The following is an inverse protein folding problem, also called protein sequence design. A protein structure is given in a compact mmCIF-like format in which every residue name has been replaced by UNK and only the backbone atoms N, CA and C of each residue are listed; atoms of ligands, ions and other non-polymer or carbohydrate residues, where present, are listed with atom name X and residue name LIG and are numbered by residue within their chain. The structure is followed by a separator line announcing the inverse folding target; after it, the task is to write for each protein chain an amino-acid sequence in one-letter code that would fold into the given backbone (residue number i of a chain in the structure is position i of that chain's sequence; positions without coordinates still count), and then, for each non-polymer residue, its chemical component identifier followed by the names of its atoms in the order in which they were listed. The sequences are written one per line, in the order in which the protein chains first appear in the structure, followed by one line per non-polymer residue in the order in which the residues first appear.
data_IF_444471759644
#
_entry.id   IF_444471759644
#
_cell.length_a   1.000
_cell.length_b   1.000
_cell.length_c   1.000
_cell.angle_alpha   90.00
_cell.angle_beta   90.00
_cell.angle_gamma   90.00
#
_symmetry.space_group_name_H-M   'P 1'
#
loop_
_entity.id
_entity.type
_entity.pdbx_description
1 polymer ?
#
# COMPACT_ATOMS: atom_id res chain seq x y z
N UNK A 1 -22.98 -14.80 7.77
CA UNK A 1 -21.93 -15.23 7.35
C UNK A 1 -21.25 -15.37 5.36
N UNK A 2 -22.05 -15.27 4.63
CA UNK A 2 -21.99 -15.76 3.62
C UNK A 2 -21.30 -14.02 2.77
N UNK A 3 -21.44 -13.27 2.87
CA UNK A 3 -21.10 -11.95 2.55
C UNK A 3 -19.81 -11.77 2.10
N UNK A 4 -19.28 -11.70 3.64
CA UNK A 4 -17.61 -11.93 3.60
C UNK A 4 -16.80 -12.73 2.26
N UNK A 5 -17.60 -14.06 2.14
CA UNK A 5 -17.06 -15.58 1.39
C UNK A 5 -16.83 -14.72 0.08
N UNK A 6 -18.19 -14.34 -0.09
CA UNK A 6 -18.55 -13.46 -1.84
C UNK A 6 -17.77 -12.52 -2.04
N UNK A 7 -17.27 -11.72 -1.33
CA UNK A 7 -16.12 -10.29 -1.07
C UNK A 7 -14.83 -11.13 -1.47
N UNK A 8 -14.47 -11.73 -0.65
CA UNK A 8 -12.97 -13.07 -1.04
C UNK A 8 -12.83 -13.25 -2.52
N UNK A 9 -13.88 -13.86 -2.82
CA UNK A 9 -14.13 -14.29 -3.98
C UNK A 9 -14.17 -13.68 -5.40
N UNK A 10 -14.79 -12.39 -5.40
CA UNK A 10 -14.76 -11.08 -5.66
C UNK A 10 -13.03 -10.39 -5.46
N UNK A 11 -12.33 -10.32 -4.84
CA UNK A 11 -11.16 -9.94 -5.08
C UNK A 11 -10.29 -10.57 -5.34
N UNK A 12 -10.18 -12.21 -4.76
CA UNK A 12 -9.14 -12.73 -6.10
C UNK A 12 -9.60 -13.16 -7.33
N UNK A 13 -10.64 -12.68 -7.77
CA UNK A 13 -10.56 -12.96 -9.07
C UNK A 13 -10.08 -11.37 -9.62
N UNK A 14 -10.08 -10.17 -8.73
CA UNK A 14 -9.59 -9.15 -9.62
C UNK A 14 -8.41 -9.28 -9.51
N UNK A 15 -7.85 -9.71 -8.06
CA UNK A 15 -6.56 -10.01 -8.41
C UNK A 15 -5.28 -10.93 -9.47
N UNK A 16 -6.38 -11.89 -9.86
CA UNK A 16 -6.24 -12.35 -10.91
C UNK A 16 -6.16 -12.02 -12.71
N UNK A 17 -7.05 -10.75 -12.49
CA UNK A 17 -7.59 -10.28 -13.30
C UNK A 17 -6.66 -8.86 -13.95
N UNK A 18 -5.62 -8.47 -12.40
CA UNK A 18 -4.80 -7.75 -12.50
C UNK A 18 -3.85 -8.14 -13.18
N UNK A 19 -3.46 -9.28 -12.46
CA UNK A 19 -2.01 -10.03 -12.33
C UNK A 19 -1.62 -10.08 -14.11
N UNK A 20 -3.25 -10.75 -14.60
CA UNK A 20 -3.30 -11.31 -16.43
C UNK A 20 -3.24 -9.48 -17.24
N UNK A 21 -3.48 -8.45 -16.83
CA UNK A 21 -3.77 -7.16 -17.55
C UNK A 21 -2.45 -6.56 -17.60
N UNK A 22 -1.32 -6.84 -16.09
CA UNK A 22 -0.08 -6.41 -16.54
C UNK A 22 0.79 -7.30 -16.93
N UNK A 23 0.81 -8.79 -17.27
CA UNK A 23 1.63 -9.63 -17.95
C UNK A 23 1.38 -9.39 -19.33
N UNK A 24 -0.11 -9.03 -19.74
CA UNK A 24 -0.20 -8.64 -21.20
C UNK A 24 0.62 -7.53 -21.52
N UNK A 25 0.52 -6.40 -20.76
CA UNK A 25 1.05 -5.27 -20.84
C UNK A 25 2.82 -5.22 -21.05
N UNK A 26 3.11 -6.72 -20.49
CA UNK A 26 4.63 -6.65 -20.23
C UNK A 26 4.87 -7.26 -21.40
N UNK A 27 4.47 -8.23 -22.30
CA UNK A 27 4.41 -9.20 -23.04
C UNK A 27 4.29 -8.39 -24.56
N UNK A 28 3.47 -7.35 -24.27
CA UNK A 28 3.34 -6.45 -25.74
C UNK A 28 4.46 -5.52 -25.84
N UNK A 29 5.50 -4.95 -24.43
CA UNK A 29 6.51 -4.24 -24.62
C UNK A 29 7.69 -5.44 -25.27
N UNK A 30 7.74 -6.55 -25.30
CA UNK A 30 9.03 -7.59 -25.30
C UNK A 30 9.14 -7.96 -26.25
N UNK A 31 7.94 -7.70 -27.26
CA UNK A 31 8.32 -8.04 -29.11
C UNK A 31 8.69 -6.74 -30.05
N UNK A 32 10.12 -5.64 -29.60
CA UNK A 32 10.49 -5.13 -30.32
C UNK A 32 11.30 -5.43 -31.51
N UNK A 33 11.67 -6.29 -31.72
CA UNK A 33 12.64 -5.82 -32.94
C UNK A 33 12.05 -5.64 -34.17
N UNK A 34 12.34 -4.31 -34.20
CA UNK A 34 12.17 -3.61 -35.77
C UNK A 34 11.06 -3.38 -36.53
N UNK A 35 9.90 -2.60 -35.97
CA UNK A 35 8.63 -2.03 -36.74
C UNK A 35 8.60 -0.82 -36.02
N UNK A 36 8.66 -0.10 -37.36
CA UNK A 36 8.23 1.43 -36.98
C UNK A 36 7.35 1.63 -35.98
N UNK A 37 7.70 3.35 -35.30
CA UNK A 37 6.81 4.40 -34.68
C UNK A 37 5.49 4.11 -35.43
N UNK A 38 4.08 3.60 -34.98
CA UNK A 38 3.08 4.38 -34.82
C UNK A 38 1.99 4.31 -34.06
N UNK A 39 1.64 2.67 -33.21
CA UNK A 39 0.36 2.14 -32.90
C UNK A 39 1.13 1.98 -31.56
N UNK A 40 1.59 1.48 -30.94
CA UNK A 40 2.29 0.76 -30.23
C UNK A 40 1.84 1.49 -28.40
N UNK A 41 1.90 3.07 -28.44
CA UNK A 41 1.53 3.74 -27.34
C UNK A 41 0.15 3.86 -27.04
N UNK A 42 -0.97 3.24 -27.89
CA UNK A 42 -1.96 3.55 -27.45
C UNK A 42 -2.55 2.56 -26.65
N UNK A 43 -2.33 1.40 -27.30
CA UNK A 43 -2.80 -0.05 -26.51
C UNK A 43 -1.93 0.35 -24.78
N UNK A 44 -1.00 0.54 -24.75
CA UNK A 44 -0.32 0.19 -23.21
C UNK A 44 -1.13 1.13 -22.41
N UNK A 45 -1.88 2.52 -23.46
CA UNK A 45 -2.26 3.12 -22.23
C UNK A 45 -3.48 2.78 -22.01
N UNK A 46 -4.29 2.00 -22.49
CA UNK A 46 -5.18 1.19 -22.58
C UNK A 46 -5.62 0.58 -21.35
N UNK A 47 -4.04 -0.71 -21.62
CA UNK A 47 -4.10 -1.09 -20.30
C UNK A 47 -4.10 -0.81 -19.23
N UNK A 48 -3.09 0.42 -19.13
CA UNK A 48 -2.77 1.21 -17.73
C UNK A 48 -4.18 1.38 -17.45
N UNK A 49 -4.98 2.08 -17.93
CA UNK A 49 -6.74 2.59 -17.37
C UNK A 49 -7.13 1.20 -17.38
N UNK A 50 -7.21 -0.21 -17.64
CA UNK A 50 -8.13 -0.85 -17.10
C UNK A 50 -7.19 -1.24 -15.90
N UNK A 51 -5.71 -1.55 -15.80
CA UNK A 51 -5.38 -1.58 -14.27
C UNK A 51 -5.41 -0.88 -13.27
N UNK A 52 -6.03 0.68 -13.68
CA UNK A 52 -6.08 1.74 -12.74
C UNK A 52 -7.58 1.33 -12.13
N UNK A 53 -8.41 0.68 -12.98
CA UNK A 53 -10.08 0.57 -12.82
C UNK A 53 -10.08 -0.24 -11.49
N UNK A 54 -9.10 -1.89 -12.10
CA UNK A 54 -9.09 -2.64 -11.60
C UNK A 54 -8.72 -2.67 -10.07
N UNK A 55 -8.00 -1.72 -10.08
CA UNK A 55 -7.25 -1.10 -8.59
C UNK A 55 -7.79 -0.86 -7.53
N UNK A 56 -9.50 0.68 -8.24
CA UNK A 56 -10.04 0.93 -7.52
C UNK A 56 -10.75 -0.10 -7.32
N UNK A 57 -11.40 -0.79 -7.83
CA UNK A 57 -12.59 -2.18 -7.60
C UNK A 57 -12.12 -2.58 -6.14
N UNK A 58 -10.64 -3.23 -6.12
CA UNK A 58 -9.87 -3.97 -5.74
C UNK A 58 -9.97 -3.01 -3.82
N UNK A 59 -9.50 -1.61 -4.11
CA UNK A 59 -9.80 -1.07 -2.85
C UNK A 59 -11.21 -0.95 -2.23
N UNK A 60 -12.20 -0.68 -3.05
CA UNK A 60 -13.63 -0.87 -2.68
C UNK A 60 -14.18 -1.98 -2.09
N UNK A 61 -13.28 -3.04 -2.56
CA UNK A 61 -13.89 -4.83 -1.74
C UNK A 61 -13.22 -4.81 -0.58
N UNK A 62 -11.82 -4.42 -0.56
CA UNK A 62 -11.25 -4.48 1.03
C UNK A 62 -11.65 -3.40 1.64
N UNK A 63 -12.01 -2.17 1.21
CA UNK A 63 -12.71 -1.65 2.38
C UNK A 63 -14.02 -1.21 2.85
N UNK A 64 -14.88 -1.99 2.02
CA UNK A 64 -15.83 -2.45 2.36
C UNK A 64 -16.30 -3.62 3.57
N UNK A 65 -15.16 -4.39 3.63
CA UNK A 65 -14.84 -4.99 5.21
C UNK A 65 -15.28 -3.84 6.16
N UNK A 66 -16.26 -4.58 7.01
CA UNK A 66 -16.50 -3.12 8.16
C UNK A 66 -15.17 -2.73 8.97
N UNK A 67 -14.43 -1.50 9.12
CA UNK A 67 -14.11 -1.17 9.65
C UNK A 67 -14.68 -0.97 11.52
N UNK A 68 -14.43 -1.97 11.94
CA UNK A 68 -14.56 -1.93 13.47
C UNK A 68 -13.27 -1.34 13.50
N UNK A 69 -13.30 0.04 14.06
CA UNK A 69 -12.54 0.97 15.05
C UNK A 69 -11.59 2.23 13.87
N UNK A 70 -11.68 3.39 14.31
CA UNK A 70 -11.16 4.31 12.98
C UNK A 70 -9.54 4.18 13.59
N UNK A 71 -9.10 4.32 12.59
CA UNK A 71 -7.61 4.77 12.72
C UNK A 71 -6.95 5.42 11.51
N UNK A 72 -7.18 6.54 11.98
CA UNK A 72 -6.02 7.54 11.53
C UNK A 72 -4.81 7.08 11.92
N UNK A 73 -4.26 6.99 10.96
CA UNK A 73 -2.77 7.16 10.63
C UNK A 73 -1.90 5.83 10.32
N UNK A 74 -1.29 5.92 9.11
CA UNK A 74 0.57 5.36 8.89
C UNK A 74 0.36 3.93 9.60
N UNK A 75 0.92 3.30 8.98
CA UNK A 75 1.71 2.18 8.77
C UNK A 75 2.43 1.68 10.46
N UNK A 76 2.12 0.55 10.63
CA UNK A 76 3.09 -0.38 11.31
C UNK A 76 2.21 -0.80 12.79
N UNK A 77 1.04 -1.82 12.55
CA UNK A 77 0.54 -2.15 13.87
C UNK A 77 1.66 -2.84 14.74
N UNK A 78 2.56 -2.72 14.50
CA UNK A 78 3.96 -3.61 15.41
C UNK A 78 3.31 -3.13 17.14
N UNK A 79 2.82 -4.09 18.16
CA UNK A 79 2.95 -3.48 19.23
C UNK A 79 3.94 -2.62 19.79
N UNK A 80 3.50 -1.46 19.78
CA UNK A 80 4.47 -0.05 19.72
C UNK A 80 5.29 -0.71 20.92
N UNK A 81 6.42 -1.01 21.59
CA UNK A 81 7.41 -1.63 22.89
C UNK A 81 6.81 -0.50 23.69
N UNK A 82 6.69 -1.29 25.18
CA UNK A 82 5.60 -0.22 25.74
C UNK A 82 7.23 0.36 26.46
N UNK A 83 7.21 1.78 25.47
CA UNK A 83 8.58 3.05 26.17
C UNK A 83 8.71 3.15 27.23
N UNK A 84 9.28 3.37 28.66
CA UNK A 84 9.53 3.82 29.95
C UNK A 84 9.09 5.03 29.87
N UNK A 85 8.84 5.64 30.79
CA UNK A 85 8.31 7.47 31.06
C UNK A 85 9.69 7.94 30.50
N UNK A 86 10.41 7.71 30.88
CA UNK A 86 12.01 8.21 31.17
C UNK A 86 12.13 9.42 29.60
N UNK A 87 12.34 8.07 28.78
CA UNK A 87 12.37 8.09 27.70
C UNK A 87 11.50 8.91 26.59
N UNK A 88 10.40 9.09 27.32
CA UNK A 88 9.31 10.38 26.76
C UNK A 88 9.97 11.73 27.03
N UNK A 89 9.17 12.56 26.00
CA UNK A 89 9.41 13.76 25.67
C UNK A 89 8.15 14.50 26.57
N UNK A 90 8.10 15.10 27.84
CA UNK A 90 6.95 15.35 28.41
C UNK A 90 6.18 16.47 27.34
N UNK A 91 6.86 16.89 26.26
CA UNK A 91 6.06 17.94 25.70
C UNK A 91 5.16 17.19 24.45
N UNK A 92 5.67 16.16 24.02
CA UNK A 92 4.87 15.61 22.33
C UNK A 92 4.85 14.27 22.87
N UNK A 93 4.97 13.56 24.24
CA UNK A 93 4.92 12.09 24.47
C UNK A 93 5.32 11.27 23.27
N UNK A 94 6.19 11.70 22.88
CA UNK A 94 6.98 11.04 22.00
C UNK A 94 8.67 10.39 22.79
N UNK A 95 9.20 9.31 22.13
CA UNK A 95 10.43 9.10 22.11
C UNK A 95 11.73 10.36 21.94
N UNK A 96 12.17 10.14 23.04
CA UNK A 96 13.29 11.54 23.06
C UNK A 96 14.11 11.28 21.94
N UNK A 97 14.49 11.53 20.97
CA UNK A 97 15.10 11.49 19.70
C UNK A 97 16.74 11.91 19.83
N UNK A 98 16.68 12.74 20.62
CA UNK A 98 17.97 14.05 21.12
C UNK A 98 17.82 14.00 22.66
N UNK A 99 18.41 13.64 22.70
CA UNK A 99 18.64 13.28 24.91
C UNK A 99 20.06 14.34 24.35
N UNK A 100 19.83 15.57 26.04
CA UNK A 100 20.49 16.41 25.68
C UNK A 100 21.06 16.10 26.88
N UNK A 101 22.76 15.53 27.72
CA UNK A 101 23.36 15.05 27.92
C UNK A 101 24.09 16.10 28.96
N UNK A 102 23.78 16.40 30.03
CA UNK A 102 24.34 17.26 31.25
C UNK A 102 25.30 16.72 31.78
N UNK A 103 26.49 16.28 31.76
CA UNK A 103 27.75 16.48 32.66
C UNK A 103 27.13 17.13 33.80
N UNK A 104 27.01 16.45 34.95
CA UNK A 104 26.91 17.18 36.41
C UNK A 104 28.18 17.02 36.91
N UNK A 105 29.77 17.41 36.36
CA UNK A 105 30.60 16.84 36.72
C UNK A 105 30.81 17.66 38.33
N UNK A 106 30.82 17.10 39.43
CA UNK A 106 31.32 17.42 40.72
C UNK A 106 32.88 17.30 40.74
N UNK A 107 33.71 18.06 40.62
CA UNK A 107 35.08 17.61 40.73
C UNK A 107 35.57 18.28 42.33
#
# INVERSE_FOLDING_TARGET
MAEADAAAVNADTLRLELKKTMTKNLEDGGVSKDRGETDGSFGALKTIDEAVRILNSLREVETKKPESAPTTSSSLASSAPKVPKEFKCTLSYAIMSEPVVIASGQG
#
